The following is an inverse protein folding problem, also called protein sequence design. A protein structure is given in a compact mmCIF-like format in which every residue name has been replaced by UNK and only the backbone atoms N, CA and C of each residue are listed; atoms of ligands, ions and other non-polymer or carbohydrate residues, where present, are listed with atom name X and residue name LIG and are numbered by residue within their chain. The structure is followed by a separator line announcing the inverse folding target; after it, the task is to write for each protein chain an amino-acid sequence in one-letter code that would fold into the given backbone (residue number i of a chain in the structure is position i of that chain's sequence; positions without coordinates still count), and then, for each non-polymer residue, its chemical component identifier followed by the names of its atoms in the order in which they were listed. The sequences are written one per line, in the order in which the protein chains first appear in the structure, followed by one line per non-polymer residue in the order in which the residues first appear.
data_IF_198515804277
#
_entry.id   IF_198515804277
#
_cell.length_a   1.000
_cell.length_b   1.000
_cell.length_c   1.000
_cell.angle_alpha   90.00
_cell.angle_beta   90.00
_cell.angle_gamma   90.00
#
_symmetry.space_group_name_H-M   'P 1'
#
loop_
_entity.id
_entity.type
_entity.pdbx_description
1 polymer ?
#
# COMPACT_ATOMS: atom_id res chain seq x y z
N UNK A 1 39.72 17.81 -36.77
CA UNK A 1 39.64 18.64 -36.39
C UNK A 1 37.72 17.77 -37.11
N UNK A 2 36.90 18.48 -36.28
CA UNK A 2 35.51 18.07 -35.87
C UNK A 2 34.72 17.29 -35.05
N UNK A 3 34.81 17.86 -33.79
CA UNK A 3 33.96 17.51 -32.80
C UNK A 3 33.73 18.60 -31.99
N UNK A 4 32.18 19.22 -32.42
CA UNK A 4 31.90 20.30 -31.59
C UNK A 4 30.47 20.72 -32.12
N UNK A 5 29.44 20.22 -32.61
CA UNK A 5 28.01 20.67 -31.88
C UNK A 5 27.63 19.01 -31.49
N UNK A 6 27.22 18.88 -30.18
CA UNK A 6 26.16 18.10 -29.99
C UNK A 6 25.92 18.67 -27.85
N UNK A 7 25.19 19.79 -28.17
CA UNK A 7 24.88 20.17 -26.21
C UNK A 7 23.88 21.42 -26.56
N UNK A 8 23.18 21.69 -26.84
CA UNK A 8 22.01 22.89 -27.00
C UNK A 8 20.56 22.24 -27.26
N UNK A 9 20.17 20.91 -27.00
CA UNK A 9 18.59 20.51 -26.60
C UNK A 9 18.51 19.70 -25.44
N UNK A 10 18.27 20.86 -24.34
CA UNK A 10 17.63 19.84 -23.32
C UNK A 10 16.35 19.21 -23.57
N UNK A 11 16.30 17.91 -24.02
CA UNK A 11 15.05 17.11 -24.63
C UNK A 11 14.85 17.10 -23.13
N UNK A 12 13.87 17.82 -22.34
CA UNK A 12 13.11 17.67 -21.42
C UNK A 12 11.98 16.72 -21.39
N UNK A 13 12.72 15.72 -20.65
CA UNK A 13 12.09 14.60 -20.53
C UNK A 13 10.70 14.05 -20.11
N UNK A 14 9.23 13.58 -20.69
CA UNK A 14 8.22 13.89 -20.53
C UNK A 14 8.23 13.00 -19.23
N UNK A 15 8.15 13.60 -18.09
CA UNK A 15 8.02 12.60 -16.24
C UNK A 15 6.27 12.38 -16.39
N UNK A 16 5.88 11.22 -16.22
CA UNK A 16 4.64 10.79 -15.48
C UNK A 16 4.34 10.78 -14.35
N UNK A 17 3.22 11.41 -14.31
CA UNK A 17 2.80 11.98 -12.45
C UNK A 17 1.60 11.44 -12.23
N UNK A 18 0.98 11.00 -10.49
CA UNK A 18 -0.20 10.83 -10.39
C UNK A 18 -0.66 11.56 -9.50
N UNK A 19 -1.94 12.18 -9.77
CA UNK A 19 -2.61 13.20 -8.83
C UNK A 19 -3.76 12.53 -8.42
N UNK A 20 -3.67 12.31 -6.88
CA UNK A 20 -5.17 11.93 -6.06
C UNK A 20 -5.40 13.34 -5.63
N UNK A 21 -7.09 13.77 -5.54
CA UNK A 21 -7.89 14.59 -5.01
C UNK A 21 -9.14 13.59 -4.44
N UNK A 22 -9.10 14.49 -2.72
CA UNK A 22 -10.68 13.97 -1.85
C UNK A 22 -11.23 15.56 -1.88
N UNK A 23 -12.41 15.77 -2.08
CA UNK A 23 -13.24 16.99 -1.75
C UNK A 23 -14.21 16.97 -1.95
N UNK A 24 -15.03 17.71 -1.28
CA UNK A 24 -16.98 17.87 -1.26
C UNK A 24 -17.17 17.66 -2.84
N UNK A 25 -18.72 16.79 -2.59
CA UNK A 25 -19.00 16.60 -4.64
C UNK A 25 -19.89 18.03 -4.66
N UNK A 26 -18.75 18.58 -5.98
CA UNK A 26 -19.63 19.46 -6.64
C UNK A 26 -20.01 19.43 -7.75
N UNK A 27 -20.45 20.04 -8.69
CA UNK A 27 -20.20 20.25 -10.12
C UNK A 27 -19.34 21.06 -10.44
N UNK A 28 -18.18 20.84 -11.79
CA UNK A 28 -17.23 21.48 -12.19
C UNK A 28 -16.06 20.66 -11.64
N UNK A 29 -15.54 20.12 -11.12
CA UNK A 29 -14.41 19.44 -10.51
C UNK A 29 -13.68 19.17 -11.62
N UNK A 30 -14.09 17.88 -12.78
CA UNK A 30 -13.04 17.48 -13.25
C UNK A 30 -12.95 18.50 -14.16
N UNK A 31 -13.23 19.87 -14.63
CA UNK A 31 -13.39 20.26 -15.18
C UNK A 31 -12.07 22.28 -14.62
N UNK A 32 -12.19 22.14 -13.56
CA UNK A 32 -10.98 22.65 -12.88
C UNK A 32 -9.91 21.90 -13.33
N UNK A 33 -9.80 20.90 -12.81
CA UNK A 33 -8.73 19.94 -12.16
C UNK A 33 -7.76 19.99 -13.58
N UNK A 34 -8.47 19.18 -15.06
CA UNK A 34 -8.26 19.16 -16.33
C UNK A 34 -8.03 20.66 -16.88
N UNK A 35 -8.56 21.73 -16.69
CA UNK A 35 -8.08 23.00 -16.72
C UNK A 35 -6.71 23.30 -16.28
N UNK A 36 -6.49 23.04 -14.64
CA UNK A 36 -4.82 23.16 -14.44
C UNK A 36 -4.06 22.20 -14.89
N UNK A 37 -4.26 21.24 -15.14
CA UNK A 37 -3.46 20.32 -15.97
C UNK A 37 -3.32 20.59 -17.33
N UNK A 38 -3.84 21.20 -18.11
CA UNK A 38 -3.59 22.20 -19.51
C UNK A 38 -2.95 23.33 -19.42
N UNK A 39 -3.10 23.94 -18.18
CA UNK A 39 -2.25 25.13 -17.93
C UNK A 39 -0.61 24.98 -17.58
N UNK A 40 -0.25 23.58 -17.44
CA UNK A 40 1.24 22.75 -17.12
C UNK A 40 1.38 21.94 -18.60
N UNK A 41 0.75 22.38 -19.60
CA UNK A 41 1.17 21.03 -20.69
C UNK A 41 1.17 19.87 -20.33
N UNK A 42 -0.06 19.27 -19.80
CA UNK A 42 -0.14 17.89 -19.39
C UNK A 42 -1.24 17.28 -20.37
N UNK A 43 -0.60 16.12 -20.81
CA UNK A 43 -1.65 14.74 -21.41
C UNK A 43 -1.99 14.17 -20.06
N UNK A 44 -3.30 14.19 -20.43
CA UNK A 44 -3.70 13.02 -19.43
C UNK A 44 -3.89 11.65 -20.11
N UNK A 45 -3.24 10.49 -19.39
CA UNK A 45 -3.29 9.28 -19.70
C UNK A 45 -4.16 8.20 -19.37
N UNK A 46 -4.41 8.31 -18.00
CA UNK A 46 -5.72 7.75 -17.42
C UNK A 46 -6.93 8.61 -16.17
N UNK A 47 -7.45 8.54 -16.06
CA UNK A 47 -8.11 9.27 -15.23
C UNK A 47 -9.69 8.45 -14.33
N UNK A 48 -9.56 8.49 -13.34
CA UNK A 48 -10.71 7.58 -12.27
C UNK A 48 -11.17 8.25 -11.61
N UNK A 49 -12.76 8.47 -11.20
CA UNK A 49 -13.10 8.98 -10.29
C UNK A 49 -14.22 8.41 -9.88
N UNK A 50 -14.64 8.67 -8.46
CA UNK A 50 -15.67 7.85 -7.69
C UNK A 50 -16.14 9.27 -6.71
N UNK A 51 -17.65 9.18 -6.63
CA UNK A 51 -18.61 9.67 -5.54
C UNK A 51 -19.10 8.96 -4.55
N UNK A 52 -19.38 9.45 -3.07
CA UNK A 52 -19.37 8.82 -2.44
C UNK A 52 -20.54 9.08 -1.85
N UNK A 53 -21.94 8.71 -2.24
CA UNK A 53 -22.73 8.99 -1.92
C UNK A 53 -23.68 9.13 -0.86
N UNK A 54 -22.72 8.62 0.75
CA UNK A 54 -23.10 8.55 2.03
C UNK A 54 -22.08 9.89 2.56
N UNK A 55 -20.89 10.27 2.42
CA UNK A 55 -20.76 10.79 2.82
C UNK A 55 -20.10 12.11 1.42
N UNK A 56 -20.88 12.33 0.71
CA UNK A 56 -20.54 13.54 -0.07
C UNK A 56 -19.44 13.76 -0.77
N UNK A 57 -18.22 13.19 -0.36
CA UNK A 57 -16.71 13.11 -1.10
C UNK A 57 -17.07 12.69 -2.44
N UNK A 58 -16.23 13.48 -3.41
CA UNK A 58 -16.10 13.10 -4.53
C UNK A 58 -14.00 12.67 -4.55
N UNK A 59 -13.75 11.57 -5.13
CA UNK A 59 -12.61 11.52 -5.28
C UNK A 59 -12.15 11.08 -6.61
N UNK A 60 -11.15 11.64 -6.90
CA UNK A 60 -9.96 11.65 -8.62
C UNK A 60 -8.74 11.11 -7.99
N UNK A 61 -8.09 10.34 -9.30
CA UNK A 61 -7.19 9.78 -9.56
C UNK A 61 -6.82 9.76 -11.14
N UNK A 62 -5.78 10.70 -11.22
CA UNK A 62 -5.32 11.33 -12.86
C UNK A 62 -4.05 10.72 -12.99
N UNK A 63 -3.67 10.19 -13.81
CA UNK A 63 -2.49 9.71 -14.38
C UNK A 63 -2.07 10.75 -15.47
N UNK A 64 -0.92 11.17 -15.79
CA UNK A 64 -0.59 12.26 -16.49
C UNK A 64 0.93 12.62 -16.87
N UNK A 65 1.53 12.87 -18.06
CA UNK A 65 2.41 13.13 -18.46
C UNK A 65 2.67 14.65 -18.49
N UNK A 66 3.96 15.35 -18.15
CA UNK A 66 4.10 16.84 -18.86
C UNK A 66 5.68 16.71 -18.54
N UNK A 67 6.26 18.29 -19.46
CA UNK A 67 7.83 18.35 -18.96
C UNK A 67 7.83 19.13 -18.04
N UNK A 68 6.63 19.93 -17.12
CA UNK A 68 6.71 20.58 -16.13
C UNK A 68 7.10 20.08 -15.17
N UNK A 69 7.93 20.80 -14.06
CA UNK A 69 8.50 20.52 -12.69
C UNK A 69 7.00 20.09 -11.67
N UNK A 70 7.41 19.18 -10.79
CA UNK A 70 6.30 18.67 -9.43
C UNK A 70 5.88 20.72 -9.03
N UNK A 71 7.13 21.12 -8.39
CA UNK A 71 6.47 22.33 -8.06
C UNK A 71 5.59 23.37 -9.04
N UNK A 72 5.52 23.27 -10.25
CA UNK A 72 5.03 23.94 -10.83
C UNK A 72 3.75 23.91 -11.16
N UNK A 73 3.30 22.13 -11.33
CA UNK A 73 2.27 21.14 -11.24
C UNK A 73 1.51 21.74 -9.48
N UNK A 74 2.07 21.40 -8.67
CA UNK A 74 1.31 21.87 -7.50
C UNK A 74 1.18 22.70 -7.88
N UNK A 75 1.86 23.95 -7.87
CA UNK A 75 1.35 25.38 -8.33
C UNK A 75 0.41 25.90 -8.78
N UNK A 76 0.16 25.04 -10.07
CA UNK A 76 -1.30 25.24 -10.83
C UNK A 76 -2.46 24.53 -10.17
N UNK A 77 -2.10 23.34 -9.34
CA UNK A 77 -3.36 22.29 -8.56
C UNK A 77 -3.44 22.67 -7.21
N UNK A 78 -2.80 23.33 -6.27
CA UNK A 78 -2.65 23.56 -5.31
C UNK A 78 -4.19 24.70 -4.51
N UNK A 79 -4.12 25.54 -5.38
CA UNK A 79 -5.40 26.77 -5.77
C UNK A 79 -6.61 26.41 -6.07
N UNK A 80 -6.74 25.50 -6.40
CA UNK A 80 -8.20 24.70 -6.95
C UNK A 80 -8.28 23.69 -5.90
N UNK A 81 -7.50 23.07 -5.41
CA UNK A 81 -7.60 22.28 -4.70
C UNK A 81 -8.28 22.47 -3.14
N UNK A 82 -7.56 24.01 -2.95
CA UNK A 82 -7.94 24.69 -1.56
C UNK A 82 -9.44 25.27 -1.92
N UNK A 83 -9.30 25.96 -3.43
CA UNK A 83 -11.12 26.68 -3.78
C UNK A 83 -12.34 25.23 -3.46
N UNK A 84 -11.73 23.96 -4.15
CA UNK A 84 -12.64 22.94 -3.18
C UNK A 84 -12.93 22.43 -2.36
N UNK A 85 -11.96 22.95 -1.86
CA UNK A 85 -12.02 22.55 -0.03
C UNK A 85 -11.48 21.12 0.26
N UNK A 86 -10.53 20.70 -0.73
CA UNK A 86 -10.10 19.48 -0.57
C UNK A 86 -8.30 19.13 -0.45
N UNK A 87 -7.94 17.54 -0.16
CA UNK A 87 -6.99 17.34 -0.16
C UNK A 87 -6.21 17.24 -1.74
N UNK A 88 -5.45 17.14 -1.96
CA UNK A 88 -4.85 16.21 -2.98
C UNK A 88 -3.09 16.06 -3.11
N UNK A 89 -2.45 14.79 -3.42
CA UNK A 89 -1.46 14.34 -3.53
C UNK A 89 -0.86 14.74 -4.74
N UNK A 90 0.48 15.10 -5.49
CA UNK A 90 0.82 14.91 -6.59
C UNK A 90 2.12 14.60 -6.47
N UNK A 91 2.97 13.16 -7.07
CA UNK A 91 3.91 12.22 -6.90
C UNK A 91 4.51 11.72 -8.45
N UNK A 92 5.61 12.28 -8.57
CA UNK A 92 6.23 11.60 -9.98
C UNK A 92 6.61 10.15 -9.81
N UNK A 93 5.96 9.13 -10.68
CA UNK A 93 5.62 7.95 -11.16
C UNK A 93 6.81 6.67 -10.70
N UNK A 94 7.92 7.42 -11.23
CA UNK A 94 8.99 6.70 -11.21
C UNK A 94 9.40 6.81 -9.69
N UNK A 95 9.42 7.60 -8.93
CA UNK A 95 9.59 7.44 -7.61
C UNK A 95 9.08 6.37 -6.56
N UNK A 96 9.40 5.12 -6.63
CA UNK A 96 9.12 4.01 -5.98
C UNK A 96 9.14 4.03 -4.31
N UNK A 97 7.95 4.33 -4.08
CA UNK A 97 7.35 3.92 -2.67
C UNK A 97 8.59 3.33 -1.70
N UNK A 98 8.98 3.14 -0.57
CA UNK A 98 9.67 2.93 -0.02
C UNK A 98 9.27 2.12 1.39
N UNK A 99 9.07 0.74 1.04
CA UNK A 99 8.39 -0.49 2.08
C UNK A 99 8.96 -0.80 2.97
N UNK A 100 9.18 -1.03 4.52
CA UNK A 100 9.62 -1.89 5.59
C UNK A 100 8.19 -2.80 5.51
N UNK A 101 9.08 -4.10 5.51
CA UNK A 101 8.44 -5.43 5.77
C UNK A 101 8.52 -5.79 6.99
N UNK A 102 7.61 -5.97 7.59
CA UNK A 102 7.74 -6.79 9.15
C UNK A 102 7.23 -8.31 8.99
N UNK A 103 7.80 -9.11 9.45
CA UNK A 103 7.12 -10.66 9.46
C UNK A 103 7.44 -11.19 10.73
N UNK A 104 6.84 -12.50 11.20
CA UNK A 104 7.31 -13.28 12.02
C UNK A 104 7.90 -14.57 11.50
N UNK A 105 7.18 -15.73 11.70
CA UNK A 105 7.65 -17.08 11.29
C UNK A 105 7.38 -17.45 9.93
N UNK A 106 5.96 -17.01 9.76
CA UNK A 106 5.84 -17.52 8.28
C UNK A 106 6.14 -16.37 7.20
N UNK A 107 6.81 -17.20 6.27
CA UNK A 107 7.71 -16.53 5.36
C UNK A 107 6.70 -16.48 4.22
N UNK A 108 5.64 -16.89 3.76
CA UNK A 108 5.24 -16.95 2.29
C UNK A 108 5.45 -16.12 1.76
N UNK A 109 4.57 -14.96 2.17
CA UNK A 109 4.00 -13.54 2.07
C UNK A 109 5.53 -12.68 1.73
N UNK A 110 6.26 -12.88 2.85
CA UNK A 110 7.82 -11.89 2.58
C UNK A 110 8.47 -12.58 1.30
N UNK A 111 8.77 -13.72 1.01
CA UNK A 111 9.39 -14.71 -0.30
C UNK A 111 8.43 -13.89 -1.21
N UNK A 112 7.11 -13.90 -1.24
CA UNK A 112 6.75 -13.35 -2.70
C UNK A 112 6.90 -11.66 -2.84
N UNK A 113 6.75 -10.83 -1.90
CA UNK A 113 6.83 -9.82 -1.83
C UNK A 113 8.12 -9.46 -2.56
N UNK A 114 9.19 -9.69 -1.77
CA UNK A 114 10.75 -9.82 -2.51
C UNK A 114 10.66 -10.44 -3.75
N UNK A 115 10.15 -11.03 -4.89
CA UNK A 115 10.35 -11.52 -5.64
C UNK A 115 9.68 -10.74 -6.60
N UNK A 116 8.44 -10.47 -6.29
CA UNK A 116 7.40 -9.54 -7.36
C UNK A 116 8.79 -8.03 -7.20
N UNK A 117 9.07 -7.33 -6.35
CA UNK A 117 9.57 -6.60 -6.23
C UNK A 117 11.27 -6.91 -7.15
N UNK A 118 11.98 -7.34 -7.14
CA UNK A 118 13.15 -8.27 -8.14
C UNK A 118 12.77 -8.20 -9.46
N UNK A 119 10.94 -8.39 -9.82
CA UNK A 119 10.65 -8.59 -11.10
C UNK A 119 10.59 -7.80 -11.49
N UNK A 120 10.43 -6.54 -10.92
CA UNK A 120 9.71 -5.38 -11.15
C UNK A 120 8.23 -5.58 -11.02
N UNK A 121 7.59 -6.30 -10.95
CA UNK A 121 6.10 -6.64 -10.67
C UNK A 121 5.12 -5.56 -9.62
N UNK A 122 6.16 -5.48 -8.19
CA UNK A 122 5.63 -4.95 -7.85
C UNK A 122 6.64 -3.39 -7.87
N UNK A 123 5.87 -2.55 -8.18
CA UNK A 123 6.75 -0.91 -8.17
C UNK A 123 7.32 -0.12 -6.45
N UNK A 124 8.25 -0.81 -5.99
CA UNK A 124 8.13 -0.51 -4.81
C UNK A 124 9.86 -0.63 -3.72
N UNK A 125 10.48 0.01 -3.38
CA UNK A 125 11.74 -0.11 -3.20
C UNK A 125 11.49 -1.11 -1.54
N UNK A 126 12.48 -1.74 -1.58
CA UNK A 126 12.07 -2.67 0.32
C UNK A 126 13.50 -2.39 0.74
N UNK A 127 14.29 -1.36 1.44
CA UNK A 127 14.98 -0.80 1.63
C UNK A 127 15.49 -2.25 3.30
N UNK A 128 14.07 -2.28 3.95
CA UNK A 128 14.32 -3.37 5.35
C UNK A 128 13.55 -4.28 5.55
N UNK A 129 13.76 -5.60 6.27
CA UNK A 129 12.82 -6.11 6.58
C UNK A 129 12.74 -6.55 8.10
N UNK A 130 12.06 -6.36 9.12
CA UNK A 130 12.41 -6.28 10.40
C UNK A 130 11.19 -7.51 10.99
N UNK A 131 11.61 -7.95 12.04
CA UNK A 131 11.37 -9.65 12.43
C UNK A 131 11.11 -9.84 13.63
N UNK A 132 10.39 -10.11 14.93
CA UNK A 132 10.49 -10.68 15.83
C UNK A 132 10.88 -11.77 16.30
N UNK A 133 11.47 -12.79 15.19
CA UNK A 133 12.30 -13.63 15.08
C UNK A 133 13.39 -13.67 14.28
N UNK A 134 14.18 -15.26 14.26
CA UNK A 134 15.65 -14.87 12.90
C UNK A 134 15.41 -15.58 11.95
N UNK A 135 14.06 -16.45 12.18
CA UNK A 135 13.68 -17.37 10.96
C UNK A 135 13.75 -17.08 9.70
N UNK A 136 13.51 -16.29 9.46
CA UNK A 136 13.42 -15.57 7.76
C UNK A 136 14.47 -14.00 7.42
N UNK A 137 15.86 -14.15 8.17
CA UNK A 137 16.52 -13.29 8.14
C UNK A 137 17.42 -14.00 6.02
N UNK A 138 17.32 -15.20 6.26
CA UNK A 138 18.25 -15.88 5.01
C UNK A 138 17.27 -15.15 3.39
N UNK A 139 15.89 -14.88 3.92
CA UNK A 139 15.12 -14.68 2.84
C UNK A 139 15.80 -13.24 2.15
N UNK A 140 15.74 -12.30 3.49
CA UNK A 140 16.20 -10.96 3.30
C UNK A 140 17.49 -10.86 2.75
N UNK A 141 18.86 -11.70 3.24
CA UNK A 141 19.86 -11.47 2.42
C UNK A 141 20.01 -12.24 0.93
N UNK A 142 19.08 -13.62 0.93
CA UNK A 142 18.94 -13.44 -0.71
C UNK A 142 18.88 -12.59 -1.73
N UNK A 143 17.78 -11.83 -1.18
CA UNK A 143 17.55 -10.64 -2.46
C UNK A 143 18.46 -9.27 -1.54
N UNK A 144 19.47 -9.29 -1.11
CA UNK A 144 19.93 -8.13 -0.92
C UNK A 144 19.51 -6.99 -0.11
N UNK A 145 18.56 -7.48 0.49
CA UNK A 145 17.55 -6.78 1.82
C UNK A 145 18.09 -6.54 3.13
N UNK A 146 18.48 -5.50 3.93
CA UNK A 146 18.89 -5.26 5.28
C UNK A 146 17.89 -6.08 6.33
N UNK A 147 18.15 -6.90 7.35
CA UNK A 147 17.84 -7.27 7.88
C UNK A 147 17.65 -6.38 9.54
N UNK A 148 16.45 -6.79 10.27
CA UNK A 148 16.43 -6.21 11.68
C UNK A 148 15.47 -7.05 12.21
N UNK A 149 16.55 -7.75 13.34
CA UNK A 149 15.81 -8.44 14.59
C UNK A 149 15.05 -8.00 15.72
N UNK A 150 14.16 -7.32 15.70
CA UNK A 150 13.56 -6.44 17.22
C UNK A 150 12.69 -7.42 17.92
N UNK A 151 12.94 -8.43 18.85
CA UNK A 151 12.58 -9.58 19.54
C UNK A 151 11.58 -8.78 20.10
N UNK A 152 10.30 -9.01 20.03
CA UNK A 152 8.75 -8.86 20.83
C UNK A 152 8.43 -9.64 22.54
N UNK A 153 8.98 -8.95 23.35
CA UNK A 153 7.49 -9.42 24.21
C UNK A 153 7.73 -7.98 25.34
N UNK A 154 6.35 -8.31 26.50
CA UNK A 154 5.64 -7.54 26.81
C UNK A 154 6.66 -6.59 27.52
N UNK A 155 7.76 -6.67 27.95
CA UNK A 155 8.53 -5.77 28.74
C UNK A 155 9.38 -4.87 28.01
N UNK A 156 9.59 -5.37 26.41
CA UNK A 156 10.31 -4.11 25.58
C UNK A 156 9.11 -4.13 24.43
N UNK A 157 8.45 -3.86 24.29
CA UNK A 157 7.29 -3.55 23.33
C UNK A 157 7.59 -2.39 23.17
N UNK A 158 7.07 -1.28 23.75
CA UNK A 158 7.50 0.13 23.93
C UNK A 158 8.86 0.53 23.23
N UNK A 159 10.03 0.02 23.50
CA UNK A 159 11.15 0.08 23.27
C UNK A 159 11.11 -0.26 21.99
N UNK A 160 10.98 -1.65 21.74
CA UNK A 160 10.88 -1.61 20.13
C UNK A 160 10.45 -0.99 18.87
N UNK A 161 9.12 -0.58 19.57
CA UNK A 161 7.67 0.32 18.64
C UNK A 161 8.75 1.60 18.40
N UNK A 162 9.65 2.55 19.83
CA UNK A 162 10.20 3.52 19.43
C UNK A 162 11.05 3.38 18.22
N UNK A 163 11.93 2.07 18.52
CA UNK A 163 12.95 1.56 17.52
C UNK A 163 12.61 1.75 16.37
N UNK A 164 11.23 1.11 15.58
CA UNK A 164 10.89 0.88 14.34
C UNK A 164 10.36 2.21 13.83
N UNK A 165 10.27 2.79 14.95
CA UNK A 165 9.72 4.54 13.97
C UNK A 165 11.08 5.35 13.95
N UNK A 166 12.09 4.98 14.28
CA UNK A 166 14.09 5.50 14.28
C UNK A 166 14.12 4.93 13.11
N UNK A 167 13.65 3.57 12.59
CA UNK A 167 14.14 2.99 10.99
C UNK A 167 13.11 3.78 10.08
N UNK A 168 12.28 3.82 10.32
CA UNK A 168 10.84 4.77 9.58
C UNK A 168 11.72 5.61 8.67
N UNK A 169 12.07 6.73 9.99
CA UNK A 169 12.61 7.52 9.50
C UNK A 169 14.38 8.16 9.07
N UNK A 170 14.90 6.92 9.80
CA UNK A 170 16.50 6.62 9.20
C UNK A 170 16.45 6.40 7.44
N UNK A 171 15.33 5.63 7.68
CA UNK A 171 15.11 4.80 6.36
C UNK A 171 14.28 5.61 5.32
N UNK A 172 13.52 6.37 5.39
CA UNK A 172 12.48 7.22 5.01
C UNK A 172 11.73 5.89 3.81
N UNK A 173 11.38 5.55 5.30
CA UNK A 173 10.08 4.89 4.53
C UNK A 173 8.48 5.58 4.25
N UNK A 174 7.97 5.58 3.57
CA UNK A 174 7.01 5.83 3.17
C UNK A 174 5.92 4.84 3.72
N UNK A 175 5.77 3.57 3.66
CA UNK A 175 4.67 2.64 5.20
C UNK A 175 5.49 1.33 4.91
N UNK A 176 4.31 0.67 6.04
CA UNK A 176 4.80 -0.98 6.60
C UNK A 176 4.19 -1.66 5.81
N UNK A 177 4.47 -2.75 5.68
CA UNK A 177 3.55 -3.85 5.55
C UNK A 177 3.44 -5.38 6.27
N UNK A 178 2.77 -5.81 6.82
CA UNK A 178 2.82 -6.34 8.26
C UNK A 178 2.60 -7.88 7.05
N UNK A 179 3.99 -8.22 6.52
CA UNK A 179 3.36 -9.86 6.13
C UNK A 179 3.70 -10.90 7.05
N UNK A 180 2.41 -11.53 7.56
CA UNK A 180 2.34 -11.96 8.45
C UNK A 180 2.77 -11.85 9.93
N UNK A 181 3.35 -10.51 10.20
CA UNK A 181 3.90 -10.21 11.73
C UNK A 181 2.59 -10.48 12.50
N UNK A 182 2.77 -11.46 13.45
CA UNK A 182 1.80 -11.79 14.39
C UNK A 182 2.07 -11.17 15.81
N UNK A 183 2.15 -9.71 15.82
CA UNK A 183 2.10 -9.07 17.13
C UNK A 183 0.76 -7.96 17.13
N UNK A 184 -0.11 -7.56 17.58
CA UNK A 184 -0.78 -6.43 17.85
C UNK A 184 0.34 -5.01 18.27
N UNK A 185 0.46 -4.36 17.06
CA UNK A 185 0.90 -2.69 17.07
C UNK A 185 0.13 -2.47 18.36
N UNK A 186 0.75 -1.07 18.81
CA UNK A 186 -0.11 -0.11 20.25
C UNK A 186 -0.54 0.79 19.25
N UNK A 187 -1.95 1.40 19.83
CA UNK A 187 -2.44 2.23 19.61
C UNK A 187 -1.45 3.33 19.24
N UNK A 188 -0.61 3.85 19.84
CA UNK A 188 0.69 5.27 19.56
C UNK A 188 1.08 5.01 18.95
N UNK A 189 1.55 4.04 17.89
CA UNK A 189 2.04 3.01 16.61
C UNK A 189 0.99 3.39 15.57
N UNK A 190 -0.05 2.95 15.46
CA UNK A 190 -0.99 3.07 14.75
C UNK A 190 -1.72 5.06 14.69
N UNK A 191 -1.23 5.08 15.78
CA UNK A 191 -1.52 6.98 15.86
C UNK A 191 -0.47 7.66 14.60
N UNK A 192 0.90 7.24 15.11
CA UNK A 192 1.84 7.71 14.48
C UNK A 192 1.99 7.21 12.80
N UNK A 193 1.83 6.60 12.34
CA UNK A 193 1.44 6.24 11.21
C UNK A 193 0.14 6.16 10.22
N UNK A 194 -0.78 7.00 10.62
CA UNK A 194 -2.18 6.62 10.00
C UNK A 194 -1.90 6.53 8.24
N UNK A 195 -2.97 5.65 8.52
CA UNK A 195 -2.83 4.88 6.39
C UNK A 195 -1.99 4.38 6.38
N UNK A 196 -0.38 4.40 6.54
CA UNK A 196 0.84 3.94 6.43
C UNK A 196 1.09 2.48 6.51
N UNK A 197 0.31 1.96 7.12
CA UNK A 197 0.40 0.58 7.93
C UNK A 197 -0.71 -0.52 7.22
N UNK A 198 -0.21 -1.30 6.25
CA UNK A 198 -0.72 -2.64 5.38
C UNK A 198 -0.72 -3.93 6.07
N UNK A 199 -1.76 -4.42 6.67
CA UNK A 199 -2.09 -6.03 6.91
C UNK A 199 -2.94 -7.16 6.41
N UNK A 200 -2.18 -7.92 6.01
CA UNK A 200 -2.74 -9.32 5.55
C UNK A 200 -3.14 -10.39 6.75
N UNK A 201 -4.59 -10.17 7.08
CA UNK A 201 -5.29 -11.16 7.80
C UNK A 201 -6.05 -12.08 7.49
N UNK A 202 -6.09 -13.64 7.77
CA UNK A 202 -5.65 -14.35 6.99
C UNK A 202 -7.22 -15.24 7.44
N UNK A 203 -7.98 -14.42 7.35
CA UNK A 203 -9.63 -14.85 6.87
C UNK A 203 -10.36 -13.48 6.19
N UNK A 204 -11.55 -13.68 5.28
CA UNK A 204 -12.16 -13.12 4.70
C UNK A 204 -13.41 -12.04 5.79
N UNK A 205 -12.57 -11.36 6.36
CA UNK A 205 -13.45 -10.32 7.62
C UNK A 205 -14.69 -9.79 7.01
N UNK A 206 -15.95 -9.52 7.69
CA UNK A 206 -15.52 -9.76 9.50
C UNK A 206 -15.67 -11.27 9.76
N UNK A 207 -15.43 -12.02 9.28
CA UNK A 207 -15.77 -13.77 9.71
C UNK A 207 -14.01 -14.13 10.25
N UNK A 208 -14.39 -15.30 11.01
CA UNK A 208 -13.00 -15.92 11.93
C UNK A 208 -12.00 -15.07 12.23
N UNK A 209 -12.64 -13.94 13.73
CA UNK A 209 -11.42 -13.58 14.57
C UNK A 209 -10.73 -14.15 15.17
N UNK A 210 -9.16 -14.31 15.61
CA UNK A 210 -8.39 -15.63 15.91
C UNK A 210 -7.61 -16.55 15.57
N UNK A 211 -7.17 -17.64 16.72
CA UNK A 211 -5.66 -18.06 16.14
C UNK A 211 -6.40 -19.67 15.45
N UNK A 212 -5.58 -19.98 14.31
CA UNK A 212 -5.85 -21.23 13.62
C UNK A 212 -7.33 -21.05 12.88
N UNK A 213 -7.27 -20.30 11.68
CA UNK A 213 -9.22 -19.86 11.02
C UNK A 213 -9.10 -21.01 10.26
N UNK A 214 -8.18 -21.45 9.84
CA UNK A 214 -8.48 -22.80 8.78
C UNK A 214 -8.61 -24.09 9.31
N UNK A 215 -8.24 -24.59 10.58
CA UNK A 215 -8.82 -25.40 11.63
C UNK A 215 -10.15 -25.15 12.28
N UNK A 216 -10.65 -24.08 12.58
CA UNK A 216 -11.84 -23.86 12.62
C UNK A 216 -12.74 -23.73 11.23
N UNK A 217 -12.67 -23.57 9.87
CA UNK A 217 -13.25 -23.41 8.98
C UNK A 217 -13.42 -25.14 8.25
N UNK A 218 -12.28 -25.84 8.92
CA UNK A 218 -12.37 -27.19 8.43
C UNK A 218 -13.56 -27.76 9.63
N UNK A 219 -13.66 -27.96 10.58
CA UNK A 219 -14.27 -27.93 11.54
C UNK A 219 -15.75 -27.23 12.05
N UNK A 220 -15.90 -26.52 10.88
CA UNK A 220 -17.45 -26.01 10.59
C UNK A 220 -17.87 -26.16 9.58
N UNK A 221 -17.27 -27.07 8.49
CA UNK A 221 -17.19 -27.38 7.00
C UNK A 221 -17.70 -26.16 6.35
N UNK A 222 -17.03 -25.20 6.29
CA UNK A 222 -16.84 -24.28 5.51
C UNK A 222 -16.97 -24.30 3.42
N UNK A 223 -17.47 -23.41 3.37
CA UNK A 223 -17.47 -23.95 1.52
C UNK A 223 -16.85 -22.54 0.80
N UNK A 224 -16.38 -21.73 1.58
CA UNK A 224 -15.32 -20.70 1.14
C UNK A 224 -13.72 -20.03 1.94
N UNK A 225 -13.27 -19.77 2.04
CA UNK A 225 -11.95 -19.49 2.84
C UNK A 225 -11.51 -17.78 2.40
N UNK A 226 -11.00 -17.09 2.67
CA UNK A 226 -10.07 -16.31 1.94
C UNK A 226 -9.15 -15.54 2.63
N UNK A 227 -8.49 -14.29 2.13
CA UNK A 227 -7.96 -13.42 3.10
C UNK A 227 -7.82 -11.93 2.83
N UNK A 228 -7.65 -10.67 3.38
CA UNK A 228 -8.28 -9.75 3.82
C UNK A 228 -6.97 -8.95 3.88
N UNK A 229 -6.53 -7.66 2.84
CA UNK A 229 -5.83 -6.88 3.20
C UNK A 229 -6.25 -5.73 3.79
N UNK A 230 -5.88 -4.85 4.88
CA UNK A 230 -6.54 -3.73 5.18
C UNK A 230 -5.48 -2.51 5.77
N UNK A 231 -5.94 -1.47 5.78
CA UNK A 231 -5.21 -0.81 6.60
C UNK A 231 -5.34 -1.00 8.42
N UNK A 232 -4.49 -0.47 9.24
CA UNK A 232 -3.92 -1.02 10.35
C UNK A 232 -4.08 0.55 11.13
N UNK A 233 -5.38 0.42 11.86
CA UNK A 233 -5.82 1.07 13.21
C UNK A 233 -5.87 0.30 14.49
N UNK A 234 -6.21 1.73 15.62
CA UNK A 234 -6.01 1.19 16.52
C UNK A 234 -7.20 -0.19 17.28
N UNK A 235 -8.06 -0.43 16.35
CA UNK A 235 -8.90 -1.37 16.76
C UNK A 235 -8.77 -2.52 15.37
N UNK A 236 -8.21 -3.75 16.34
CA UNK A 236 -7.60 -5.45 15.80
C UNK A 236 -8.46 -5.60 14.60
N UNK A 237 -8.32 -5.57 13.15
CA UNK A 237 -8.69 -6.15 12.08
C UNK A 237 -10.01 -5.77 11.82
N UNK A 238 -9.94 -4.29 12.39
CA UNK A 238 -11.33 -3.35 11.70
C UNK A 238 -10.82 -2.14 10.65
N UNK A 239 -9.39 -1.91 10.54
CA UNK A 239 -9.31 -1.36 9.53
C UNK A 239 -9.65 -1.02 8.14
N UNK A 240 -9.93 -0.11 7.39
CA UNK A 240 -10.22 -0.17 5.92
C UNK A 240 -9.98 -1.33 4.96
N UNK A 241 -10.42 -1.67 4.61
CA UNK A 241 -10.27 -3.03 3.45
C UNK A 241 -9.87 -2.17 1.98
N UNK A 242 -8.60 -2.67 2.06
CA UNK A 242 -8.19 -2.39 0.35
C UNK A 242 -8.30 -3.68 -0.49
N UNK A 243 -8.08 -4.95 -0.25
CA UNK A 243 -8.34 -6.16 -0.82
C UNK A 243 -8.63 -7.29 -0.51
N UNK A 244 -9.56 -7.83 -1.22
CA UNK A 244 -10.02 -9.25 -0.86
C UNK A 244 -10.11 -10.43 -1.49
N UNK A 245 -10.00 -11.90 -1.35
CA UNK A 245 -10.21 -13.12 -2.65
C UNK A 245 -10.91 -13.40 -1.65
N UNK A 246 -11.33 -14.58 -2.12
CA UNK A 246 -11.35 -15.67 -1.55
C UNK A 246 -11.58 -16.92 -2.57
N UNK A 247 -11.86 -18.39 -1.85
CA UNK A 247 -11.44 -19.69 -2.83
C UNK A 247 -12.56 -20.50 -1.83
N UNK A 248 -13.21 -21.27 -3.41
CA UNK A 248 -14.25 -22.50 -3.23
C UNK A 248 -13.32 -23.68 -2.68
N UNK A 249 -14.01 -24.18 -1.33
CA UNK A 249 -13.46 -25.08 -0.54
C UNK A 249 -14.70 -26.31 -0.68
N UNK A 250 -13.88 -27.48 -0.32
CA UNK A 250 -15.38 -28.59 0.02
C UNK A 250 -14.82 -29.31 1.37
N UNK A 251 -15.23 -30.86 1.94
CA UNK A 251 -15.00 -31.62 2.95
C UNK A 251 -14.30 -32.52 2.82
N UNK A 252 -13.56 -32.80 1.48
CA UNK A 252 -12.81 -33.39 1.31
C UNK A 252 -11.58 -33.28 1.92
N UNK A 253 -11.10 -31.57 1.88
CA UNK A 253 -9.98 -31.14 2.18
C UNK A 253 -9.42 -30.77 3.84
N UNK A 254 -8.33 -31.46 4.07
CA UNK A 254 -7.59 -31.79 5.32
C UNK A 254 -7.26 -30.03 5.75
N UNK A 255 -7.21 -29.89 7.11
CA UNK A 255 -7.08 -28.51 7.08
C UNK A 255 -5.33 -28.17 6.88
N UNK A 256 -4.87 -28.81 6.78
CA UNK A 256 -3.52 -28.64 6.12
C UNK A 256 -3.42 -28.12 4.83
N UNK A 257 -4.60 -28.96 4.01
CA UNK A 257 -4.73 -28.29 2.49
C UNK A 257 -5.18 -27.31 2.33
N UNK A 258 -6.26 -27.04 3.36
CA UNK A 258 -6.91 -25.70 3.33
C UNK A 258 -5.80 -24.68 3.80
N UNK A 259 -4.85 -24.60 4.84
CA UNK A 259 -3.90 -23.50 4.96
C UNK A 259 -2.94 -23.44 3.79
N UNK A 260 -2.50 -24.22 2.98
CA UNK A 260 -2.14 -24.33 1.82
C UNK A 260 -2.42 -23.88 0.94
N UNK A 261 -3.77 -23.61 0.31
CA UNK A 261 -4.83 -22.80 -0.01
C UNK A 261 -4.91 -21.04 0.21
N UNK A 262 -5.07 -21.02 1.85
CA UNK A 262 -5.14 -19.98 2.37
C UNK A 262 -3.60 -18.97 2.16
N UNK A 263 -2.50 -19.82 2.59
CA UNK A 263 -1.52 -19.06 1.78
C UNK A 263 -1.26 -18.61 0.14
N UNK A 264 -1.56 -19.20 -0.37
CA UNK A 264 -1.71 -18.93 -1.39
C UNK A 264 -2.77 -17.47 -2.07
N UNK A 265 -3.82 -17.61 -1.20
CA UNK A 265 -4.55 -16.40 -1.25
C UNK A 265 -4.06 -15.27 -0.77
N UNK A 266 -3.57 -15.45 0.60
CA UNK A 266 -2.35 -14.31 1.49
C UNK A 266 -1.78 -13.90 0.51
N UNK A 267 -0.72 -14.33 0.14
CA UNK A 267 -0.03 -13.68 -1.17
C UNK A 267 -0.55 -12.90 -2.22
N UNK A 268 -1.42 -13.17 -2.93
CA UNK A 268 -2.18 -12.99 -3.95
C UNK A 268 -2.59 -11.36 -3.49
N UNK A 269 -3.33 -11.18 -2.42
CA UNK A 269 -4.55 -10.61 -1.72
C UNK A 269 -3.38 -9.63 -1.21
N UNK A 270 -2.48 -9.74 -0.58
CA UNK A 270 -1.56 -8.54 0.22
C UNK A 270 -0.39 -8.03 -1.34
N UNK A 271 -0.14 -8.81 -2.45
CA UNK A 271 0.59 -8.58 -3.29
C UNK A 271 -0.11 -7.01 -3.86
N UNK A 272 -1.37 -7.35 -3.88
CA UNK A 272 -1.99 -6.82 -4.82
C UNK A 272 -2.65 -5.73 -4.03
N UNK A 273 -2.85 -5.51 -3.05
CA UNK A 273 -2.70 -4.60 -2.01
C UNK A 273 -2.18 -3.56 -1.86
N UNK A 274 -0.73 -3.92 -1.67
CA UNK A 274 0.53 -3.37 -2.04
C UNK A 274 0.91 -2.36 -3.04
N UNK A 275 0.66 -3.05 -4.20
CA UNK A 275 0.63 -2.70 -5.64
C UNK A 275 -0.24 -1.70 -5.59
N UNK A 276 -1.60 -2.06 -5.30
CA UNK A 276 -2.51 -0.26 -5.68
C UNK A 276 -2.18 0.37 -4.65
N UNK A 277 -1.83 0.72 -3.99
CA UNK A 277 -1.47 1.27 -2.33
C UNK A 277 0.23 1.98 -3.09
N UNK A 278 1.20 1.70 -3.74
CA UNK A 278 2.23 2.11 -4.20
C UNK A 278 1.61 2.97 -5.54
N UNK A 279 0.93 2.22 -6.23
CA UNK A 279 0.04 2.89 -7.27
C UNK A 279 -0.49 4.21 -7.33
N UNK A 280 -1.02 4.49 -5.42
CA UNK A 280 -2.13 5.92 -5.71
C UNK A 280 -3.08 5.48 -5.69
N UNK A 281 -3.51 4.18 -5.96
CA UNK A 281 -4.87 3.79 -6.42
C UNK A 281 -6.02 3.54 -5.36
N UNK A 282 -5.42 3.68 -3.97
CA UNK A 282 -6.46 3.43 -2.82
C UNK A 282 -5.98 4.89 -2.01
N UNK A 283 -7.76 5.62 -2.35
CA UNK A 283 -7.81 6.78 -1.11
C UNK A 283 -9.22 5.88 -0.11
N UNK A 284 -9.05 6.94 0.98
CA UNK A 284 -9.26 6.31 2.54
C UNK A 284 -10.48 7.63 2.71
N UNK A 285 -11.65 7.04 2.78
CA UNK A 285 -12.57 8.02 3.10
C UNK A 285 -13.22 7.40 4.11
N UNK A 286 -13.28 7.89 5.46
CA UNK A 286 -13.77 7.66 6.83
C UNK A 286 -12.98 6.32 7.06
N UNK A 287 -13.96 5.64 7.64
CA UNK A 287 -13.70 3.91 7.70
C UNK A 287 -13.71 2.68 6.58
N UNK A 288 -13.63 3.33 4.99
CA UNK A 288 -13.50 2.60 3.90
C UNK A 288 -12.61 3.33 3.00
N UNK A 289 -12.42 2.89 1.64
CA UNK A 289 -11.47 2.76 0.92
C UNK A 289 -12.41 2.62 -0.50
N UNK A 290 -11.88 3.64 -1.60
CA UNK A 290 -11.93 3.83 -2.80
C UNK A 290 -10.50 3.14 -3.20
N UNK A 291 -10.94 2.09 -4.23
CA UNK A 291 -9.80 1.45 -4.94
C UNK A 291 -9.96 1.06 -6.55
N UNK A 292 -8.97 2.55 -7.22
CA UNK A 292 -9.27 2.47 -8.71
C UNK A 292 -8.40 0.92 -9.17
N UNK A 293 -9.20 0.05 -9.80
CA UNK A 293 -8.46 -1.11 -10.54
C UNK A 293 -8.41 -1.30 -11.50
#
# INVERSE_FOLDING_TARGET
MTNLVASAFGVHQMNTFILTLSCPDRPGIVYAISGALLDVDANILENAQSDDLDTGLFTLRTRFETRRSLDAIEAAIGPIAVELGGSYRVRNEEQRPRALIMVSKHDHCLIDLLYRRSTGELPIEIPLVVSNHTDTAHHAARYGVRFEHLPMTADVKQQQERRLLELVDEQQIDFIVLARYMQILSPQLCAALPGRIINIHHSFLPGFKGARPYHQAHERGVKLIGATAHYVTSDLDEGPIIEQDVERVNHSLTPTQLTMIGQDIERRVLARAVRYHAEDRVILIGGKTVVFS
#
